data_IF_490697812270
#
_entry.id   IF_490697812270
#
_cell.length_a   1.000
_cell.length_b   1.000
_cell.length_c   1.000
_cell.angle_alpha   90.00
_cell.angle_beta   90.00
_cell.angle_gamma   90.00
#
_symmetry.space_group_name_H-M   'P 1'
#
loop_
_entity.id
_entity.type
_entity.pdbx_description
1 polymer ?
#
# COMPACT_ATOMS: atom_id res chain seq x y z
N UNK A 1 15.58 0.82 11.47
CA UNK A 1 14.64 0.59 13.09
C UNK A 1 13.36 -0.42 12.59
N UNK A 2 12.90 0.67 11.52
CA UNK A 2 12.03 0.29 11.04
C UNK A 2 11.97 -1.63 10.19
N UNK A 3 13.10 -1.78 10.17
CA UNK A 3 13.59 -3.25 9.49
C UNK A 3 13.72 -4.38 10.56
N UNK A 4 14.10 -4.08 11.38
CA UNK A 4 13.13 -4.72 12.80
C UNK A 4 12.31 -4.58 13.29
N UNK A 5 11.28 -3.78 13.70
CA UNK A 5 9.90 -4.05 13.35
C UNK A 5 9.44 -5.02 12.47
N UNK A 6 9.71 -4.66 11.27
CA UNK A 6 9.19 -6.09 10.02
C UNK A 6 9.46 -7.01 10.81
N UNK A 7 10.97 -7.58 10.62
CA UNK A 7 11.41 -9.20 11.41
C UNK A 7 10.84 -9.35 12.90
N UNK A 8 10.37 -8.55 13.54
CA UNK A 8 9.68 -8.96 14.27
C UNK A 8 8.22 -9.36 14.22
N UNK A 9 8.04 -8.50 13.69
CA UNK A 9 6.15 -8.55 12.85
C UNK A 9 6.12 -10.11 12.54
N UNK A 10 7.35 -10.11 11.49
CA UNK A 10 7.48 -11.85 10.34
C UNK A 10 8.01 -12.92 11.44
N UNK A 11 8.27 -12.79 12.52
CA UNK A 11 8.90 -14.17 13.48
C UNK A 11 7.34 -13.86 14.21
N UNK A 12 6.56 -13.05 14.80
CA UNK A 12 5.82 -13.14 16.01
C UNK A 12 4.06 -13.80 14.49
N UNK A 13 4.42 -13.20 12.98
CA UNK A 13 3.04 -14.08 12.35
C UNK A 13 3.50 -15.88 12.24
N UNK A 14 4.96 -15.72 12.13
CA UNK A 14 5.45 -17.47 11.92
C UNK A 14 5.38 -18.05 13.29
N UNK A 15 5.29 -17.55 14.47
CA UNK A 15 5.62 -18.08 15.58
C UNK A 15 3.76 -18.87 15.80
N UNK A 16 2.73 -17.84 15.47
CA UNK A 16 1.12 -17.56 15.73
C UNK A 16 1.05 -18.87 15.14
N UNK A 17 1.42 -18.15 13.51
CA UNK A 17 0.96 -20.21 12.47
C UNK A 17 1.47 -21.09 12.76
N UNK A 18 2.95 -21.09 13.60
CA UNK A 18 3.41 -22.38 13.98
C UNK A 18 2.55 -23.23 15.09
N UNK A 19 1.84 -22.02 16.05
CA UNK A 19 0.83 -22.75 16.73
C UNK A 19 -0.30 -23.41 16.56
N UNK A 20 -0.71 -22.49 15.53
CA UNK A 20 -2.02 -23.06 14.84
C UNK A 20 -1.60 -24.33 13.93
N UNK A 21 -0.52 -24.25 13.55
CA UNK A 21 -0.31 -25.33 12.11
C UNK A 21 -1.10 -25.38 10.96
N UNK A 22 -0.62 -25.89 10.08
CA UNK A 22 -0.64 -26.03 8.28
C UNK A 22 -2.09 -25.62 8.12
N UNK A 23 -3.14 -26.05 8.48
CA UNK A 23 -4.65 -25.88 8.36
C UNK A 23 -5.72 -25.09 8.45
N UNK A 24 -5.19 -24.54 9.93
CA UNK A 24 -5.72 -23.43 10.15
C UNK A 24 -5.18 -21.96 9.57
N UNK A 25 -4.00 -22.02 9.42
CA UNK A 25 -3.10 -21.39 8.67
C UNK A 25 -3.47 -20.76 7.15
N UNK A 26 -3.78 -21.68 6.34
CA UNK A 26 -3.79 -21.79 5.06
C UNK A 26 -5.43 -21.46 4.75
N UNK A 27 -6.25 -21.62 5.98
CA UNK A 27 -8.18 -20.85 6.17
C UNK A 27 -7.45 -19.32 6.54
N UNK A 28 -6.20 -18.88 7.16
CA UNK A 28 -7.16 -17.76 7.27
C UNK A 28 -5.87 -16.96 6.31
N UNK A 29 -4.89 -17.24 5.68
CA UNK A 29 -4.30 -17.47 4.23
C UNK A 29 -5.74 -16.96 3.41
N UNK A 30 -6.47 -17.90 3.06
CA UNK A 30 -7.45 -18.01 2.13
C UNK A 30 -8.22 -16.46 2.33
N UNK A 31 -8.53 -16.48 3.73
CA UNK A 31 -9.34 -15.69 4.41
C UNK A 31 -9.30 -14.14 3.64
N UNK A 32 -7.90 -14.03 4.76
CA UNK A 32 -7.05 -13.01 3.71
C UNK A 32 -6.89 -12.46 2.39
N UNK A 33 -6.70 -13.24 1.44
CA UNK A 33 -6.83 -13.25 0.29
C UNK A 33 -7.95 -12.71 -0.61
N UNK A 34 -8.86 -13.27 -0.17
CA UNK A 34 -10.37 -13.31 -0.65
C UNK A 34 -10.53 -12.55 0.15
N UNK A 35 -10.86 -11.79 1.15
CA UNK A 35 -10.95 -9.98 1.54
C UNK A 35 -10.09 -9.19 0.80
N UNK A 36 -9.10 -9.39 0.21
CA UNK A 36 -8.33 -8.47 -0.34
C UNK A 36 -8.87 -8.31 -1.84
N UNK A 37 -9.34 -9.29 -2.61
CA UNK A 37 -10.22 -9.57 -3.84
C UNK A 37 -10.74 -8.62 -3.90
N UNK A 38 -11.94 -9.31 -2.46
CA UNK A 38 -13.42 -8.34 -1.86
C UNK A 38 -13.23 -6.75 -2.35
N UNK A 39 -11.79 -6.11 -1.56
CA UNK A 39 -11.26 -5.08 -1.87
C UNK A 39 -10.94 -4.38 -2.78
N UNK A 40 -10.54 -5.25 -3.71
CA UNK A 40 -10.02 -4.91 -5.09
C UNK A 40 -11.56 -4.48 -6.04
N UNK A 41 -12.72 -5.13 -5.45
CA UNK A 41 -13.82 -5.04 -6.35
C UNK A 41 -14.36 -4.20 -5.76
N UNK A 42 -14.50 -3.19 -3.99
CA UNK A 42 -15.13 -2.35 -3.93
C UNK A 42 -14.73 -1.09 -3.57
N UNK A 43 -13.45 -1.27 -3.59
CA UNK A 43 -12.43 -0.14 -3.39
C UNK A 43 -12.88 1.29 -4.65
N UNK A 44 -13.43 1.11 -5.36
CA UNK A 44 -14.04 2.54 -6.18
C UNK A 44 -14.90 3.02 -5.59
N UNK A 45 -15.55 2.17 -4.91
CA UNK A 45 -17.03 2.66 -4.55
C UNK A 45 -16.54 3.45 -3.29
N UNK A 46 -15.84 2.77 -2.04
CA UNK A 46 -15.23 4.18 -1.26
C UNK A 46 -14.25 5.10 -1.45
N UNK A 47 -13.84 5.12 -2.90
CA UNK A 47 -13.27 6.32 -3.10
C UNK A 47 -13.83 7.53 -3.34
N UNK A 48 -15.18 7.30 -4.04
CA UNK A 48 -16.53 8.15 -3.85
C UNK A 48 -16.61 8.92 -2.43
N UNK A 49 -16.57 7.47 -1.38
CA UNK A 49 -17.02 8.27 0.06
C UNK A 49 -15.84 8.88 0.25
N UNK A 50 -14.54 8.78 0.63
CA UNK A 50 -13.60 9.61 1.08
C UNK A 50 -13.74 10.61 0.62
N UNK A 51 -13.93 10.76 -1.08
CA UNK A 51 -14.01 11.87 -1.48
C UNK A 51 -15.27 13.04 -1.07
N UNK A 52 -16.06 12.31 -0.54
CA UNK A 52 -17.10 13.74 0.11
C UNK A 52 -16.44 14.22 1.66
N UNK A 53 -15.59 13.81 1.84
CA UNK A 53 -15.06 13.68 3.36
C UNK A 53 -13.85 15.25 3.25
N UNK A 54 -13.87 16.01 2.34
CA UNK A 54 -12.44 16.57 1.75
C UNK A 54 -10.95 16.07 1.91
N UNK A 55 -10.86 14.98 2.07
CA UNK A 55 -9.70 13.77 1.97
C UNK A 55 -8.84 14.21 0.75
N UNK A 56 -9.43 14.30 -0.42
CA UNK A 56 -8.58 14.80 -1.69
C UNK A 56 -7.89 16.11 -1.75
N UNK A 57 -8.61 16.90 -1.04
CA UNK A 57 -8.37 18.60 -0.75
C UNK A 57 -7.30 18.84 0.26
N UNK A 58 -7.44 17.61 1.00
CA UNK A 58 -6.33 18.07 2.19
C UNK A 58 -5.08 17.14 1.83
N UNK A 59 -5.06 16.29 1.16
CA UNK A 59 -3.70 15.06 0.64
C UNK A 59 -3.33 15.70 -0.37
N UNK A 60 -4.06 16.75 -1.29
CA UNK A 60 -3.64 17.53 -2.52
C UNK A 60 -2.84 18.70 -1.97
N UNK A 61 -3.49 19.00 -0.80
CA UNK A 61 -2.42 20.50 -1.03
C UNK A 61 -1.24 20.28 0.76
N UNK A 62 -0.73 19.34 1.01
CA UNK A 62 -0.30 18.52 2.09
C UNK A 62 1.26 18.15 0.90
N UNK A 63 0.50 17.43 -0.02
CA UNK A 63 1.34 17.00 -1.40
C UNK A 63 2.17 18.05 -2.13
N UNK A 64 0.92 18.84 -2.53
CA UNK A 64 1.53 19.63 -3.31
C UNK A 64 2.54 21.07 -2.18
N UNK A 65 1.93 21.60 -1.14
CA UNK A 65 2.95 22.10 -0.65
C UNK A 65 4.28 21.44 -0.28
N UNK A 66 4.30 19.99 0.04
CA UNK A 66 5.76 19.27 0.25
C UNK A 66 6.30 19.62 -0.81
N UNK A 67 5.79 19.73 -2.48
CA UNK A 67 6.09 19.22 -3.94
C UNK A 67 6.98 21.03 -4.29
N UNK A 68 6.15 21.61 -3.70
CA UNK A 68 6.16 23.14 -4.30
C UNK A 68 7.49 24.22 -3.30
N UNK A 69 7.48 23.08 -2.43
CA UNK A 69 8.45 23.90 -1.49
C UNK A 69 10.19 23.27 -1.61
N UNK A 70 9.93 22.40 -3.15
CA UNK A 70 11.11 22.29 -3.75
C UNK A 70 11.69 22.72 -4.77
N UNK A 71 12.90 23.38 -5.11
CA UNK A 71 13.44 24.06 -6.48
C UNK A 71 12.36 23.88 -7.37
N UNK A 72 12.38 23.64 -7.86
CA UNK A 72 11.47 22.53 -9.50
C UNK A 72 12.01 23.94 -10.53
N UNK A 73 13.52 23.19 -10.82
CA UNK A 73 14.02 23.52 -12.06
C UNK A 73 13.12 22.90 -13.26
N UNK A 74 12.80 23.98 -14.18
CA UNK A 74 12.27 22.98 -15.79
C UNK A 74 13.68 22.18 -16.34
N UNK A 75 13.09 21.77 -16.96
CA UNK A 75 13.84 20.67 -17.91
C UNK A 75 13.96 18.79 -17.21
N UNK A 76 13.42 17.94 -18.21
CA UNK A 76 12.96 16.74 -17.69
C UNK A 76 14.39 15.95 -17.11
N UNK A 77 14.98 16.01 -17.13
CA UNK A 77 16.48 15.87 -16.37
C UNK A 77 16.83 15.88 -15.34
N UNK A 78 15.88 17.35 -15.01
CA UNK A 78 16.29 18.23 -13.73
C UNK A 78 14.67 18.03 -12.50
N UNK A 79 13.72 17.62 -13.36
CA UNK A 79 13.04 16.91 -12.49
C UNK A 79 12.47 14.91 -12.80
N UNK A 80 13.80 14.98 -13.04
CA UNK A 80 13.96 13.03 -12.42
C UNK A 80 14.89 13.68 -11.59
N UNK A 81 15.80 14.13 -11.76
CA UNK A 81 16.81 14.21 -10.72
C UNK A 81 15.71 14.88 -9.29
N UNK A 82 14.97 15.72 -9.35
CA UNK A 82 14.52 15.96 -8.09
C UNK A 82 13.54 14.92 -7.70
N UNK A 83 12.75 14.16 -8.42
CA UNK A 83 11.82 13.11 -7.93
C UNK A 83 12.87 12.02 -7.52
N UNK A 84 13.76 11.79 -7.67
CA UNK A 84 14.81 11.32 -7.54
C UNK A 84 15.26 11.23 -5.66
N UNK A 85 15.30 12.55 -5.73
CA UNK A 85 16.22 13.23 -4.14
C UNK A 85 15.14 13.56 -3.31
N UNK A 86 13.99 13.54 -3.67
CA UNK A 86 12.68 14.71 -2.65
C UNK A 86 11.51 13.61 -2.50
N UNK A 87 11.55 12.65 -3.15
CA UNK A 87 10.20 11.50 -3.42
C UNK A 87 11.13 9.88 -3.85
N UNK A 88 12.57 10.20 -3.01
CA UNK A 88 12.18 8.38 -2.26
C UNK A 88 12.40 8.04 -1.34
N UNK A 89 11.29 8.17 -0.79
CA UNK A 89 10.15 7.63 0.01
C UNK A 89 8.91 7.06 -0.73
N UNK A 90 9.03 7.31 -2.35
CA UNK A 90 7.59 6.20 -2.90
C UNK A 90 8.81 5.36 -3.55
N UNK A 91 7.57 4.55 -4.26
CA UNK A 91 8.65 3.38 -5.17
C UNK A 91 9.40 3.61 -6.63
N UNK A 92 9.96 3.19 -6.85
CA UNK A 92 10.66 3.46 -8.07
C UNK A 92 9.98 3.59 -9.05
N UNK A 93 8.95 2.73 -9.13
CA UNK A 93 7.83 2.42 -10.25
C UNK A 93 6.72 3.39 -10.42
N UNK A 94 6.57 3.85 -9.07
CA UNK A 94 5.90 5.29 -8.96
C UNK A 94 6.45 6.19 -9.24
N UNK A 95 8.21 6.69 -9.23
CA UNK A 95 8.53 7.51 -9.98
C UNK A 95 8.89 7.45 -11.43
N UNK A 96 9.13 6.85 -11.73
CA UNK A 96 9.22 6.32 -12.87
C UNK A 96 7.95 6.50 -13.88
N UNK A 97 6.96 6.39 -13.68
CA UNK A 97 5.76 6.43 -14.14
C UNK A 97 5.30 7.92 -14.21
N UNK A 98 5.51 8.68 -13.50
CA UNK A 98 5.49 9.84 -12.96
C UNK A 98 6.57 10.53 -14.35
N UNK A 99 7.21 10.52 -14.41
CA UNK A 99 8.66 11.18 -15.28
C UNK A 99 8.50 10.57 -16.42
N UNK A 100 7.67 9.49 -16.93
CA UNK A 100 6.99 8.82 -18.70
C UNK A 100 6.19 9.50 -18.94
N UNK A 101 5.60 9.92 -18.28
CA UNK A 101 3.73 10.60 -18.62
C UNK A 101 3.69 11.97 -18.08
N UNK A 102 5.39 12.48 -18.27
CA UNK A 102 5.50 14.27 -17.81
C UNK A 102 5.28 14.59 -19.39
N UNK A 103 4.19 14.76 -19.74
CA UNK A 103 3.87 15.47 -20.57
C UNK A 103 2.08 15.80 -20.57
N UNK A 104 1.69 16.68 -21.60
CA UNK A 104 0.12 17.98 -21.83
C UNK A 104 -1.01 17.13 -21.42
N UNK A 105 -1.09 15.57 -22.36
CA UNK A 105 -2.34 14.78 -22.18
C UNK A 105 -2.35 14.28 -20.67
N UNK A 106 -1.27 13.68 -19.79
CA UNK A 106 -1.33 13.54 -18.50
C UNK A 106 -1.94 14.69 -17.44
N UNK A 107 -1.24 15.76 -17.69
CA UNK A 107 -1.43 17.33 -17.09
C UNK A 107 -3.28 17.38 -17.56
N UNK A 108 -3.92 17.30 -18.36
CA UNK A 108 -4.83 17.33 -18.81
C UNK A 108 -6.29 16.22 -17.68
N UNK A 109 -5.38 15.36 -17.96
CA UNK A 109 -6.07 14.24 -16.97
C UNK A 109 -6.43 14.45 -15.71
N UNK A 110 -5.44 15.30 -15.00
CA UNK A 110 -5.05 15.24 -13.74
C UNK A 110 -5.42 16.98 -13.67
N UNK A 111 -6.22 17.50 -14.42
CA UNK A 111 -6.38 18.73 -14.72
C UNK A 111 -5.14 19.88 -13.26
N UNK A 112 -4.19 19.43 -14.39
CA UNK A 112 -2.68 20.02 -13.51
C UNK A 112 -2.02 20.86 -14.85
N UNK A 113 -2.00 22.43 -14.27
CA UNK A 113 -0.96 23.34 -14.99
C UNK A 113 0.61 23.33 -14.87
N UNK A 114 1.13 22.50 -14.30
CA UNK A 114 2.54 22.26 -13.99
C UNK A 114 2.89 21.39 -13.43
N UNK A 115 3.78 21.21 -13.69
CA UNK A 115 4.45 19.63 -12.85
C UNK A 115 4.49 19.20 -11.62
N UNK A 116 4.08 20.27 -10.98
CA UNK A 116 3.76 20.41 -9.17
C UNK A 116 2.71 19.21 -8.89
N UNK A 117 1.95 20.62 -9.88
CA UNK A 117 0.10 20.03 -9.95
C UNK A 117 0.08 18.83 -10.28
N UNK A 118 0.88 18.04 -11.37
CA UNK A 118 0.40 16.62 -12.05
C UNK A 118 0.86 15.79 -10.45
N UNK A 119 2.20 15.90 -9.81
CA UNK A 119 2.44 15.25 -9.17
C UNK A 119 0.93 14.43 -7.97
N UNK A 120 0.98 16.26 -7.54
CA UNK A 120 0.32 16.15 -6.38
C UNK A 120 -0.72 15.59 -7.07
N UNK A 121 -1.85 15.76 -7.74
CA UNK A 121 -3.04 15.14 -7.93
C UNK A 121 -2.61 13.21 -8.03
N UNK A 122 -1.69 12.95 -9.43
CA UNK A 122 -1.19 11.72 -9.51
C UNK A 122 -1.32 10.78 -8.38
N UNK A 123 -0.36 11.67 -6.58
CA UNK A 123 -0.25 10.65 -5.92
C UNK A 123 -1.32 10.74 -4.85
N UNK A 124 -2.18 12.00 -5.00
CA UNK A 124 -3.55 12.03 -4.57
C UNK A 124 -4.10 10.40 -4.62
N UNK A 125 -4.37 10.70 -6.41
CA UNK A 125 -5.41 9.47 -6.38
C UNK A 125 -4.77 8.44 -6.01
N UNK A 126 -2.82 8.01 -6.10
CA UNK A 126 -3.16 6.92 -5.53
C UNK A 126 -3.11 6.63 -4.17
N UNK A 127 -2.80 7.58 -3.21
CA UNK A 127 -2.73 7.37 -1.20
C UNK A 127 -4.53 7.23 -1.18
N UNK A 128 -5.82 7.70 -2.05
CA UNK A 128 -6.83 7.98 -2.02
C UNK A 128 -7.41 6.11 -2.27
N UNK A 129 -6.93 5.48 -2.93
CA UNK A 129 -7.48 4.49 -3.73
C UNK A 129 -6.81 3.31 -3.05
N UNK A 130 -5.58 3.35 -2.42
CA UNK A 130 -4.98 2.76 -1.39
C UNK A 130 -5.45 2.67 0.01
N UNK A 131 -5.49 3.91 0.25
CA UNK A 131 -6.64 4.30 1.54
C UNK A 131 -8.13 3.10 1.47
N UNK A 132 -8.60 3.54 0.39
CA UNK A 132 -10.25 2.68 -0.08
C UNK A 132 -9.89 1.17 -0.10
N UNK A 133 -8.83 0.47 -0.54
CA UNK A 133 -8.28 -0.88 -0.55
C UNK A 133 -8.16 -1.00 1.11
N UNK A 134 -7.22 -0.15 2.21
CA UNK A 134 -6.68 -0.87 3.17
C UNK A 134 -8.38 -0.66 4.04
N UNK A 135 -9.17 -0.07 4.02
CA UNK A 135 -10.35 0.53 4.38
C UNK A 135 -11.35 -1.02 4.30
N UNK A 136 -11.85 -1.43 3.20
CA UNK A 136 -12.44 -2.36 2.56
C UNK A 136 -11.74 -3.58 2.79
N UNK A 137 -10.71 -4.06 2.56
CA UNK A 137 -10.09 -4.51 3.29
C UNK A 137 -9.72 -5.49 5.01
N UNK A 138 -9.82 -3.99 5.84
CA UNK A 138 -10.09 -4.43 7.18
C UNK A 138 -11.31 -4.62 6.88
N UNK A 139 -12.69 -4.28 6.49
CA UNK A 139 -14.02 -4.29 6.52
C UNK A 139 -14.26 -6.00 6.31
N UNK A 140 -14.05 -6.28 5.58
CA UNK A 140 -14.44 -7.33 4.48
C UNK A 140 -13.69 -8.82 5.57
N UNK A 141 -12.18 -8.78 5.90
CA UNK A 141 -11.53 -9.16 6.58
C UNK A 141 -11.88 -9.55 8.22
N UNK A 142 -12.51 -8.48 8.57
CA UNK A 142 -13.51 -8.86 9.94
C UNK A 142 -14.87 -9.59 9.64
N UNK A 143 -15.21 -9.29 8.80
CA UNK A 143 -16.97 -9.74 8.27
C UNK A 143 -16.28 -11.37 8.11
N UNK A 144 -15.57 -11.45 6.85
CA UNK A 144 -15.30 -13.06 6.73
C UNK A 144 -14.89 -13.49 7.38
N UNK A 145 -14.38 -13.22 8.39
CA UNK A 145 -13.11 -14.27 9.94
C UNK A 145 -14.85 -14.08 10.87
N UNK A 146 -15.90 -13.63 10.53
CA UNK A 146 -16.58 -13.44 11.81
C UNK A 146 -17.84 -14.77 11.00
N UNK A 147 -17.94 -14.93 9.60
CA UNK A 147 -18.95 -15.59 9.22
C UNK A 147 -17.84 -16.85 9.20
N UNK A 148 -17.17 -16.84 9.10
CA UNK A 148 -16.17 -18.36 8.79
C UNK A 148 -15.68 -19.21 10.44
N UNK A 149 -16.33 -18.81 11.78
CA UNK A 149 -16.23 -18.96 12.82
C UNK A 149 -18.17 -19.46 12.95
N UNK A 150 -18.88 -18.74 11.98
CA UNK A 150 -20.47 -18.48 12.58
C UNK A 150 -20.33 -20.03 11.66
N UNK A 151 -19.80 -20.21 10.75
CA UNK A 151 -19.78 -21.77 10.03
C UNK A 151 -19.95 -22.88 10.45
N UNK A 152 -18.83 -22.97 11.80
CA UNK A 152 -18.26 -23.92 12.19
C UNK A 152 -17.78 -24.87 12.15
N UNK A 153 -16.64 -24.21 10.31
CA UNK A 153 -16.00 -25.02 9.89
C UNK A 153 -14.44 -25.55 10.30
N UNK A 154 -14.13 -24.96 11.54
CA UNK A 154 -13.31 -25.09 12.62
C UNK A 154 -13.07 -26.66 13.03
N UNK A 155 -14.51 -27.73 13.18
CA UNK A 155 -14.77 -28.62 14.06
C UNK A 155 -13.69 -29.21 14.10
N UNK A 156 -12.68 -29.06 14.91
CA UNK A 156 -11.52 -30.32 15.73
C UNK A 156 -10.84 -30.69 14.64
N UNK A 157 -9.86 -30.20 14.06
CA UNK A 157 -8.52 -30.87 13.16
C UNK A 157 -7.59 -30.99 13.93
N UNK A 158 -7.27 -32.13 14.63
CA UNK A 158 -6.35 -32.08 15.24
C UNK A 158 -4.80 -31.78 14.54
N UNK A 159 -4.47 -30.97 15.12
CA UNK A 159 -2.89 -30.59 14.05
C UNK A 159 -1.60 -31.26 14.65
N UNK A 160 -1.53 -32.35 14.76
CA UNK A 160 -0.28 -32.70 15.62
C UNK A 160 0.72 -33.58 14.63
N UNK A 161 2.08 -32.58 14.18
CA UNK A 161 2.93 -32.99 13.30
C UNK A 161 3.81 -31.77 13.55
N UNK A 162 5.35 -31.99 13.58
CA UNK A 162 6.36 -31.12 13.32
C UNK A 162 6.18 -30.60 12.21
N UNK A 163 5.74 -31.24 10.55
CA UNK A 163 6.09 -30.89 9.30
C UNK A 163 5.06 -30.23 9.44
N UNK A 164 3.64 -29.83 9.65
CA UNK A 164 2.68 -29.70 9.64
C UNK A 164 2.76 -28.10 10.43
N UNK A 165 3.26 -27.78 11.82
CA UNK A 165 3.49 -26.68 12.33
C UNK A 165 4.66 -25.88 11.63
N UNK A 166 5.64 -26.41 11.16
CA UNK A 166 6.41 -25.82 10.12
C UNK A 166 5.85 -25.07 9.14
N UNK A 167 5.13 -25.60 8.27
CA UNK A 167 4.43 -25.81 6.89
C UNK A 167 3.47 -24.13 7.65
N UNK A 168 2.41 -24.39 8.95
CA UNK A 168 1.68 -23.10 9.13
C UNK A 168 2.77 -22.07 9.04
N UNK A 169 4.35 -22.31 10.03
CA UNK A 169 5.00 -21.01 9.89
C UNK A 169 5.06 -20.08 8.77
N UNK A 170 5.74 -21.31 7.96
CA UNK A 170 5.52 -20.58 6.23
C UNK A 170 4.58 -20.20 5.53
N UNK A 171 3.54 -20.55 5.98
CA UNK A 171 1.97 -19.85 5.45
C UNK A 171 1.56 -18.39 6.40
N UNK A 172 2.26 -18.36 7.60
CA UNK A 172 1.91 -17.29 8.47
C UNK A 172 3.34 -16.09 7.58
N UNK A 173 4.42 -16.70 7.66
CA UNK A 173 5.45 -15.33 6.59
C UNK A 173 4.58 -14.75 5.54
N UNK A 174 4.34 -15.41 4.57
CA UNK A 174 3.38 -15.59 3.22
C UNK A 174 2.35 -14.37 3.13
N UNK A 175 1.51 -14.99 4.83
CA UNK A 175 0.10 -13.63 5.46
C UNK A 175 1.01 -12.79 5.83
N UNK A 176 2.16 -12.50 6.45
CA UNK A 176 2.88 -11.40 6.59
C UNK A 176 2.94 -10.32 5.98
N UNK A 177 3.62 -10.72 4.32
CA UNK A 177 4.02 -10.25 3.66
C UNK A 177 2.82 -9.66 2.83
N UNK A 178 1.71 -10.09 2.55
CA UNK A 178 0.63 -9.65 2.18
C UNK A 178 0.14 -8.19 2.49
N UNK A 179 0.15 -8.74 4.62
CA UNK A 179 -0.28 -7.71 4.86
C UNK A 179 0.23 -6.21 5.31
N UNK A 180 2.10 -6.26 5.20
CA UNK A 180 2.68 -5.13 5.17
C UNK A 180 2.35 -4.64 3.90
N UNK A 181 2.45 -5.36 2.55
CA UNK A 181 1.98 -5.09 1.04
C UNK A 181 0.93 -4.14 1.47
N UNK A 182 -0.30 -4.43 2.14
CA UNK A 182 -1.26 -3.42 2.31
C UNK A 182 -1.35 -2.06 2.81
N UNK A 183 -0.38 -2.32 4.55
CA UNK A 183 -0.09 -1.35 5.09
C UNK A 183 0.91 -0.38 4.80
N UNK A 184 1.82 -0.85 3.40
CA UNK A 184 2.58 0.26 2.90
C UNK A 184 1.76 1.24 1.71
N UNK A 185 -0.03 1.11 1.90
CA UNK A 185 -0.52 1.57 0.81
C UNK A 185 -0.78 3.26 1.81
N UNK A 186 -0.67 2.92 2.62
CA UNK A 186 -0.69 4.20 3.28
C UNK A 186 0.42 5.14 3.78
N UNK A 187 1.56 4.68 3.63
CA UNK A 187 2.43 5.59 4.22
C UNK A 187 3.12 6.52 2.95
N UNK A 188 2.50 6.71 2.06
CA UNK A 188 2.59 8.08 1.40
C UNK A 188 2.19 9.33 2.41
N UNK A 189 0.61 8.79 2.52
CA UNK A 189 0.09 9.31 3.68
C UNK A 189 0.86 9.71 4.74
N UNK A 190 1.01 9.35 5.50
CA UNK A 190 1.89 9.33 6.50
C UNK A 190 2.97 10.24 6.30
N UNK A 191 4.19 10.20 5.69
CA UNK A 191 4.81 10.81 5.37
C UNK A 191 4.84 12.16 4.51
N UNK A 192 3.62 12.27 4.18
CA UNK A 192 3.17 13.61 3.48
C UNK A 192 2.82 14.56 4.65
N UNK A 193 2.40 14.07 5.81
CA UNK A 193 1.67 15.37 6.92
C UNK A 193 2.46 15.64 7.41
N UNK A 194 2.68 16.98 8.20
CA UNK A 194 3.10 17.87 8.87
C UNK A 194 3.43 16.88 10.44
N UNK A 195 4.52 16.94 11.21
CA UNK A 195 4.76 16.46 12.31
C UNK A 195 5.51 14.94 12.12
N UNK A 196 5.52 14.45 11.00
CA UNK A 196 5.59 12.83 10.99
C UNK A 196 7.50 12.99 9.85
N UNK A 197 8.08 13.70 10.48
CA UNK A 197 9.50 13.91 9.97
C UNK A 197 10.42 12.55 10.32
N UNK A 198 10.10 12.47 11.61
CA UNK A 198 10.69 11.32 12.31
C UNK A 198 10.44 10.07 11.80
N UNK A 199 9.51 9.86 11.06
CA UNK A 199 8.86 8.42 10.80
C UNK A 199 9.46 8.21 9.32
N UNK A 200 9.44 9.83 8.44
CA UNK A 200 10.17 9.58 7.23
C UNK A 200 11.74 9.49 7.12
N UNK A 201 12.51 10.09 8.07
CA UNK A 201 13.57 9.78 8.35
C UNK A 201 14.12 8.23 8.52
N UNK A 202 13.16 7.40 9.38
CA UNK A 202 13.31 6.50 9.84
C UNK A 202 12.79 5.07 8.30
N UNK A 203 11.94 5.49 7.74
CA UNK A 203 11.35 5.05 6.51
C UNK A 203 12.44 4.97 5.55
N UNK A 204 13.13 5.93 5.17
CA UNK A 204 13.98 6.23 4.04
C UNK A 204 15.08 5.79 4.25
N UNK A 205 15.86 5.50 5.39
CA UNK A 205 16.94 4.35 5.93
C UNK A 205 16.64 3.23 6.03
N UNK A 206 15.55 2.51 5.79
CA UNK A 206 15.10 0.94 5.98
C UNK A 206 15.51 0.48 4.61
N UNK A 207 16.38 -0.80 4.60
CA UNK A 207 16.48 -1.61 3.44
C UNK A 207 15.69 -2.68 2.91
N UNK A 208 14.99 -3.41 3.97
CA UNK A 208 14.06 -4.69 4.14
C UNK A 208 13.18 -3.81 3.52
N UNK A 209 12.20 -2.79 4.20
CA UNK A 209 11.13 -2.18 4.01
C UNK A 209 10.39 -1.65 2.84
N UNK A 210 11.61 -0.90 2.47
CA UNK A 210 11.68 -0.24 1.08
C UNK A 210 11.83 -0.46 -0.44
N UNK A 211 12.44 -2.35 -0.14
CA UNK A 211 12.75 -3.46 -1.04
C UNK A 211 11.23 -3.92 -0.98
N UNK A 212 10.78 -3.94 0.14
CA UNK A 212 9.19 -4.99 -0.02
C UNK A 212 8.61 -3.72 -0.60
N UNK A 213 8.33 -2.82 -0.41
CA UNK A 213 7.74 -1.29 -0.83
C UNK A 213 7.73 -0.95 -2.41
N UNK A 214 9.11 -1.63 -3.19
CA UNK A 214 9.66 -1.72 -4.64
C UNK A 214 8.74 -2.46 -5.09
N UNK A 215 8.58 -3.76 -4.68
CA UNK A 215 8.34 -4.82 -4.99
C UNK A 215 6.50 -5.36 -4.39
N UNK A 216 5.98 -4.51 -4.39
CA UNK A 216 4.33 -4.19 -4.18
C UNK A 216 3.54 -4.27 -5.07
N UNK A 217 3.17 -5.67 -5.12
CA UNK A 217 2.39 -5.92 -6.22
C UNK A 217 0.70 -5.46 -6.04
N UNK A 218 -0.05 -4.81 -4.79
CA UNK A 218 -0.85 -4.27 -4.97
C UNK A 218 -0.81 -2.78 -5.47
N UNK A 219 -0.07 -2.68 -4.74
CA UNK A 219 1.19 -0.70 -5.41
C UNK A 219 0.68 -1.12 -7.13
N UNK A 220 1.77 -2.23 -7.43
CA UNK A 220 1.77 -2.12 -9.39
C UNK A 220 0.68 -1.77 -9.42
N UNK A 221 -0.31 -3.13 -9.12
CA UNK A 221 -2.05 -3.26 -9.87
C UNK A 221 -2.67 -1.53 -9.57
N UNK A 222 -2.73 -0.95 -8.49
CA UNK A 222 -2.69 0.50 -8.60
C UNK A 222 -2.17 1.56 -9.45
N UNK A 223 -1.22 1.66 -10.05
CA UNK A 223 -0.41 2.58 -10.85
C UNK A 223 -0.91 2.02 -12.22
N UNK A 224 -0.56 0.90 -12.20
CA UNK A 224 -1.31 0.03 -13.45
C UNK A 224 -3.19 0.99 -13.86
N UNK A 225 -3.70 0.75 -12.75
CA UNK A 225 -5.32 1.24 -13.30
C UNK A 225 -5.23 2.52 -13.16
N UNK A 226 -4.51 3.56 -12.22
CA UNK A 226 -4.37 4.85 -12.43
C UNK A 226 -4.16 5.25 -14.14
N UNK A 227 -3.09 4.53 -14.48
CA UNK A 227 -2.22 4.85 -15.75
C UNK A 227 -3.91 4.54 -16.69
N UNK A 228 -4.16 3.36 -16.72
CA UNK A 228 -5.56 2.89 -17.74
C UNK A 228 -6.57 3.65 -17.70
N UNK A 229 -7.11 4.06 -16.57
CA UNK A 229 -7.67 5.53 -16.67
C UNK A 229 -7.54 7.13 -17.34
N UNK A 230 -5.90 6.56 -17.36
CA UNK A 230 -5.76 8.15 -18.64
C UNK A 230 -5.92 7.64 -20.32
N UNK A 231 -6.07 6.68 -20.82
CA UNK A 231 -5.73 5.90 -22.25
C UNK A 231 -7.59 6.07 -22.61
N UNK A 232 -8.27 5.94 -21.86
CA UNK A 232 -9.74 5.63 -21.54
C UNK A 232 -10.87 6.76 -21.67
#
# INVERSE_FOLDING_TARGET
MIDLIFLSFMLVMAGLSYKKGFVMTIYELGSTVLALVIAFILYPIFTGVLGMMDLEIILGTSIFTYISGMEIVQGLQNQANILQQYLSFIPEALQNTIILNNNSEAYELFNANNFAEYISSYLTKIIVNGTSILIVWIIARVLLNRIFKLLNFLANIPVIGFFNRLAGAGLGVIKGFIIIWVICLIVPLIITMDGFSDFRDIWEQSIVVNYLYDNNIILDYLIENVLHNMTS
#
